data_IF_627337898088
#
_entry.id   IF_627337898088
#
_cell.length_a   1.000
_cell.length_b   1.000
_cell.length_c   1.000
_cell.angle_alpha   90.00
_cell.angle_beta   90.00
_cell.angle_gamma   90.00
#
_symmetry.space_group_name_H-M   'P 1'
#
loop_
_entity.id
_entity.type
_entity.pdbx_description
1 polymer ?
#
# COMPACT_ATOMS: atom_id res chain seq x y z
N UNK A 1 110.77 54.83 80.85
CA UNK A 1 110.25 54.53 79.81
C UNK A 1 109.75 53.33 79.25
N UNK A 2 110.54 52.43 79.72
CA UNK A 2 110.47 50.67 79.46
C UNK A 2 109.41 50.39 80.16
N UNK A 3 109.13 50.60 81.25
CA UNK A 3 108.18 50.00 82.39
C UNK A 3 106.82 50.76 82.02
N UNK A 4 106.32 51.85 81.74
CA UNK A 4 105.18 52.30 81.08
C UNK A 4 104.82 51.23 79.83
N UNK A 5 105.99 51.44 79.02
CA UNK A 5 105.37 50.24 77.49
C UNK A 5 104.68 49.30 77.67
N UNK A 6 105.81 48.05 78.85
CA UNK A 6 105.22 46.55 79.50
C UNK A 6 104.39 46.60 79.91
N UNK A 7 103.42 47.59 80.65
CA UNK A 7 102.22 48.05 81.42
C UNK A 7 101.13 48.35 80.07
N UNK A 8 101.55 48.92 79.11
CA UNK A 8 100.88 49.49 78.24
C UNK A 8 99.88 48.03 77.31
N UNK A 9 101.00 47.45 76.88
CA UNK A 9 101.16 45.66 76.44
C UNK A 9 100.33 44.87 76.62
N UNK A 10 100.54 44.92 78.42
CA UNK A 10 100.09 43.72 79.38
C UNK A 10 98.30 44.19 79.31
N UNK A 11 98.29 45.66 79.40
CA UNK A 11 96.98 45.89 79.71
C UNK A 11 96.08 45.58 77.72
N UNK A 12 96.96 45.65 76.85
CA UNK A 12 96.39 45.33 75.31
C UNK A 12 96.21 43.84 75.34
N UNK A 13 97.24 43.17 75.96
CA UNK A 13 96.92 41.58 75.78
C UNK A 13 95.64 40.95 76.67
N UNK A 14 95.85 42.06 78.17
CA UNK A 14 94.33 41.90 79.01
C UNK A 14 92.85 41.96 78.05
N UNK A 15 93.13 43.34 77.72
CA UNK A 15 91.80 43.12 76.62
C UNK A 15 91.45 42.02 75.49
N UNK A 16 92.70 41.76 74.83
CA UNK A 16 92.40 40.97 73.78
C UNK A 16 92.21 39.72 74.60
N UNK A 17 92.51 39.30 74.98
CA UNK A 17 92.32 37.53 76.23
C UNK A 17 91.03 38.00 76.67
N UNK A 18 90.13 39.07 76.90
CA UNK A 18 88.76 39.28 77.26
C UNK A 18 87.87 39.49 75.96
N UNK A 19 88.65 39.59 74.93
CA UNK A 19 87.55 39.84 73.96
C UNK A 19 87.42 38.03 73.28
N UNK A 20 88.68 37.69 73.46
CA UNK A 20 89.13 36.17 72.81
C UNK A 20 88.07 35.39 73.93
N UNK A 21 88.18 35.71 75.08
CA UNK A 21 86.92 35.20 76.15
C UNK A 21 85.55 34.79 76.17
N UNK A 22 85.29 36.57 75.57
CA UNK A 22 83.44 36.89 75.55
C UNK A 22 83.27 36.40 74.19
N UNK A 23 84.34 36.30 72.62
CA UNK A 23 83.82 35.75 71.53
C UNK A 23 83.74 34.26 71.67
N UNK A 24 84.70 33.43 72.79
CA UNK A 24 84.51 31.92 72.85
C UNK A 24 83.17 31.65 73.75
N UNK A 25 82.58 32.71 74.48
CA UNK A 25 82.03 32.37 75.22
C UNK A 25 79.89 32.74 74.63
N UNK A 26 79.94 33.57 73.58
CA UNK A 26 79.03 33.60 72.03
C UNK A 26 79.28 32.76 71.20
N UNK A 27 80.00 32.21 70.78
CA UNK A 27 80.39 30.73 70.34
C UNK A 27 79.99 29.33 70.79
N UNK A 28 80.03 29.47 71.90
CA UNK A 28 79.42 28.72 73.26
C UNK A 28 77.70 28.63 72.99
N UNK A 29 77.63 29.57 73.26
CA UNK A 29 76.13 29.83 73.40
C UNK A 29 75.28 29.58 72.02
N UNK A 30 75.72 30.13 70.84
CA UNK A 30 75.36 29.63 69.51
C UNK A 30 75.50 28.24 69.20
N UNK A 31 76.73 27.58 69.68
CA UNK A 31 76.72 25.95 69.29
C UNK A 31 75.57 25.37 70.71
N UNK A 32 75.13 25.74 71.75
CA UNK A 32 74.30 24.78 72.16
C UNK A 32 73.03 24.90 71.82
N UNK A 33 72.70 26.53 71.26
CA UNK A 33 71.73 26.63 70.62
C UNK A 33 70.82 25.70 69.51
N UNK A 34 72.50 25.69 68.63
CA UNK A 34 72.35 24.90 67.32
C UNK A 34 72.24 23.59 67.93
N UNK A 35 72.50 22.64 68.69
CA UNK A 35 72.62 21.68 69.42
C UNK A 35 70.89 21.21 69.80
N UNK A 36 70.45 22.38 70.32
CA UNK A 36 69.30 22.35 70.62
C UNK A 36 68.16 22.15 69.45
N UNK A 37 68.44 22.53 68.39
CA UNK A 37 67.47 22.80 67.32
C UNK A 37 68.04 21.43 66.80
N UNK A 38 68.97 20.93 66.66
CA UNK A 38 69.22 19.91 65.93
C UNK A 38 68.60 18.58 66.90
N UNK A 39 68.38 18.28 67.80
CA UNK A 39 67.72 17.65 68.44
C UNK A 39 66.35 17.97 68.66
N UNK A 40 65.84 19.05 68.58
CA UNK A 40 64.32 18.91 68.01
C UNK A 40 64.16 18.52 66.63
N UNK A 41 64.82 18.84 65.56
CA UNK A 41 64.48 18.21 64.47
C UNK A 41 64.45 16.57 63.98
N UNK A 42 65.46 16.36 65.45
CA UNK A 42 65.87 14.80 65.41
C UNK A 42 65.13 14.02 66.02
N UNK A 43 64.58 14.60 66.93
CA UNK A 43 62.90 14.57 67.60
C UNK A 43 61.89 14.40 66.56
N UNK A 44 61.69 15.43 65.69
CA UNK A 44 60.46 15.26 64.90
C UNK A 44 60.40 14.50 63.47
N UNK A 45 61.90 14.15 63.17
CA UNK A 45 62.00 13.12 62.06
C UNK A 45 61.90 11.33 62.51
N UNK A 46 62.56 11.52 63.99
CA UNK A 46 62.64 10.22 64.69
C UNK A 46 61.04 9.86 65.13
N UNK A 47 59.76 10.99 65.41
CA UNK A 47 58.72 10.79 65.80
C UNK A 47 57.99 10.44 64.01
N UNK A 48 58.21 11.39 62.90
CA UNK A 48 57.77 10.83 61.38
C UNK A 48 58.32 9.46 61.11
N UNK A 49 59.29 8.73 61.80
CA UNK A 49 59.63 7.51 61.11
C UNK A 49 58.81 6.48 62.39
N UNK A 50 58.93 6.76 63.90
CA UNK A 50 58.40 5.89 64.68
C UNK A 50 57.08 6.03 64.46
N UNK A 51 55.78 6.36 64.08
CA UNK A 51 54.74 6.43 63.40
C UNK A 51 54.68 5.20 62.77
N UNK A 52 54.22 4.12 63.40
CA UNK A 52 54.63 2.93 62.47
C UNK A 52 53.30 2.97 61.30
N UNK A 53 54.48 2.44 60.23
CA UNK A 53 53.84 2.19 58.87
C UNK A 53 53.25 3.76 58.18
N UNK A 54 54.04 4.85 58.41
CA UNK A 54 53.35 6.26 57.92
C UNK A 54 53.90 6.01 56.34
N UNK A 55 54.82 5.98 56.24
CA UNK A 55 55.62 5.44 54.64
C UNK A 55 54.96 3.79 54.11
N UNK A 56 54.93 2.95 54.67
CA UNK A 56 54.84 1.98 53.86
C UNK A 56 53.46 1.75 53.86
N UNK A 57 52.29 2.71 54.84
CA UNK A 57 50.96 2.52 54.85
C UNK A 57 50.97 3.30 52.94
N UNK A 58 51.28 4.88 52.86
CA UNK A 58 51.25 5.32 52.09
C UNK A 58 51.50 4.47 50.14
N UNK A 59 52.99 3.96 50.64
CA UNK A 59 53.51 2.96 49.08
C UNK A 59 52.32 1.62 48.81
N UNK A 60 51.78 1.21 49.91
CA UNK A 60 50.90 0.14 49.92
C UNK A 60 49.67 0.70 49.26
N UNK A 61 49.21 2.02 49.92
CA UNK A 61 47.68 2.30 49.64
C UNK A 61 48.04 3.05 47.89
N UNK A 62 49.18 3.43 47.29
CA UNK A 62 49.79 3.41 45.96
C UNK A 62 49.42 2.32 45.29
N UNK A 63 50.01 1.33 45.99
CA UNK A 63 50.06 0.15 45.01
C UNK A 63 48.98 -0.83 45.05
N UNK A 64 47.92 -0.40 46.02
CA UNK A 64 46.43 -0.40 45.88
C UNK A 64 45.78 0.19 44.37
N UNK A 65 46.27 1.31 44.49
CA UNK A 65 45.35 2.08 43.60
C UNK A 65 45.82 1.78 42.13
N UNK A 66 47.39 1.18 41.78
CA UNK A 66 47.95 1.06 40.70
C UNK A 66 47.10 -0.31 40.58
N UNK A 67 46.83 -1.34 41.27
CA UNK A 67 46.29 -2.29 40.88
C UNK A 67 45.12 -2.65 40.59
N UNK A 68 44.52 -1.27 41.28
CA UNK A 68 42.65 -1.52 41.03
C UNK A 68 42.57 -0.34 39.36
N UNK A 69 43.36 0.65 39.24
CA UNK A 69 43.63 1.08 38.23
C UNK A 69 43.85 0.00 36.84
N UNK A 70 44.67 -0.99 37.00
CA UNK A 70 45.00 -2.10 35.95
C UNK A 70 43.30 -3.36 36.05
N UNK A 71 43.16 -3.19 37.12
CA UNK A 71 42.08 -4.34 37.00
C UNK A 71 40.78 -3.04 35.95
N UNK A 72 40.71 -2.03 36.29
CA UNK A 72 39.81 -1.24 35.35
C UNK A 72 40.43 -1.07 34.10
N UNK A 73 41.29 -0.77 33.63
CA UNK A 73 41.59 -1.35 32.12
C UNK A 73 41.36 -2.27 31.51
N UNK A 74 41.92 -3.40 32.61
CA UNK A 74 42.20 -4.75 31.80
C UNK A 74 40.10 -5.06 31.39
N UNK A 75 39.19 -4.06 32.55
CA UNK A 75 37.66 -4.59 32.23
C UNK A 75 37.42 -4.06 31.25
N UNK A 76 38.00 -2.50 31.31
CA UNK A 76 37.20 -1.64 29.99
C UNK A 76 37.86 -2.12 28.52
N UNK A 77 39.40 -2.34 28.07
CA UNK A 77 40.06 -3.68 27.22
C UNK A 77 38.67 -4.95 27.30
N UNK A 78 38.25 -6.00 27.88
CA UNK A 78 37.55 -6.78 27.55
C UNK A 78 36.47 -6.37 27.30
N UNK A 79 35.62 -5.52 27.29
CA UNK A 79 34.47 -4.71 27.33
C UNK A 79 34.99 -4.07 25.74
N UNK A 80 35.49 -3.49 25.76
CA UNK A 80 35.69 -3.04 24.00
C UNK A 80 36.26 -4.03 23.05
N UNK A 81 36.74 -4.84 23.61
CA UNK A 81 36.81 -6.02 22.12
C UNK A 81 35.32 -7.13 22.02
N UNK A 82 34.82 -7.14 23.53
CA UNK A 82 33.57 -7.40 23.12
C UNK A 82 32.96 -6.46 22.19
N UNK A 83 32.96 -5.47 22.34
CA UNK A 83 31.95 -4.63 21.76
C UNK A 83 32.38 -4.40 20.06
N UNK A 84 34.04 -4.40 20.05
CA UNK A 84 34.20 -5.19 18.38
C UNK A 84 34.04 -6.22 18.03
N UNK A 85 33.82 -7.02 18.79
CA UNK A 85 33.33 -8.37 18.12
C UNK A 85 32.17 -8.19 18.12
N UNK A 86 30.98 -7.36 18.80
CA UNK A 86 29.58 -7.31 18.55
C UNK A 86 29.71 -6.16 17.13
N UNK A 87 30.51 -5.41 16.96
CA UNK A 87 30.38 -4.49 15.41
C UNK A 87 30.64 -5.27 14.56
N UNK A 88 31.57 -6.47 14.49
CA UNK A 88 32.17 -7.40 13.50
C UNK A 88 30.71 -7.77 13.22
N UNK A 89 30.53 -8.92 14.59
CA UNK A 89 29.26 -9.56 13.70
C UNK A 89 28.44 -8.71 13.31
N UNK A 90 27.79 -7.52 13.41
CA UNK A 90 26.84 -6.75 13.06
C UNK A 90 26.92 -6.28 11.58
N UNK A 91 28.30 -6.18 11.33
CA UNK A 91 28.57 -6.05 10.22
C UNK A 91 28.50 -6.94 8.94
N UNK A 92 28.83 -7.89 9.54
CA UNK A 92 28.50 -9.90 9.06
C UNK A 92 27.15 -9.66 8.56
N UNK A 93 26.44 -9.71 9.55
CA UNK A 93 25.01 -9.62 9.36
C UNK A 93 24.50 -8.54 8.35
N UNK A 94 24.79 -7.64 7.95
CA UNK A 94 24.57 -6.34 7.13
C UNK A 94 24.78 -6.88 5.93
N UNK A 95 25.98 -7.22 6.01
CA UNK A 95 26.35 -8.36 4.90
C UNK A 95 25.51 -8.72 4.18
N UNK A 96 25.01 -10.05 5.30
CA UNK A 96 24.08 -11.15 4.60
C UNK A 96 22.74 -10.60 4.59
N UNK A 97 22.37 -9.57 5.04
CA UNK A 97 21.12 -9.23 4.55
C UNK A 97 21.02 -8.34 3.18
N UNK A 98 22.01 -7.98 2.78
CA UNK A 98 22.18 -7.10 1.90
C UNK A 98 22.23 -7.62 0.71
N UNK A 99 22.99 -8.83 1.29
CA UNK A 99 23.22 -10.38 0.16
C UNK A 99 21.68 -10.64 -0.26
N UNK A 100 21.06 -11.24 0.70
CA UNK A 100 19.75 -11.43 0.93
C UNK A 100 18.60 -10.93 0.33
N UNK A 101 18.95 -9.00 0.10
CA UNK A 101 17.86 -8.28 -0.50
C UNK A 101 18.22 -8.48 -2.14
N UNK A 102 19.18 -8.45 -2.08
CA UNK A 102 19.98 -8.44 -3.75
C UNK A 102 19.50 -10.07 -4.60
N UNK A 103 19.45 -11.05 -3.63
CA UNK A 103 18.91 -12.38 -3.97
C UNK A 103 17.50 -12.16 -4.62
N UNK A 104 16.54 -11.61 -3.52
CA UNK A 104 15.13 -11.19 -3.33
C UNK A 104 14.90 -10.11 -4.90
N UNK A 105 15.60 -9.71 -5.04
CA UNK A 105 15.36 -8.63 -6.11
C UNK A 105 15.59 -9.24 -7.42
N UNK A 106 16.37 -10.52 -7.44
CA UNK A 106 16.97 -11.51 -8.71
C UNK A 106 15.48 -12.23 -9.03
N UNK A 107 14.90 -12.45 -7.79
CA UNK A 107 13.88 -13.67 -7.62
C UNK A 107 12.61 -13.03 -8.52
N UNK A 108 12.14 -11.25 -7.84
CA UNK A 108 11.39 -11.02 -8.32
C UNK A 108 11.27 -10.25 -9.82
N UNK A 109 12.53 -10.04 -10.35
CA UNK A 109 12.74 -9.90 -11.87
C UNK A 109 12.24 -11.45 -12.39
N UNK A 110 12.80 -12.93 -11.99
CA UNK A 110 12.49 -13.83 -12.77
C UNK A 110 11.19 -13.95 -12.53
N UNK A 111 10.35 -13.97 -11.88
CA UNK A 111 8.97 -14.13 -11.48
C UNK A 111 8.19 -13.03 -12.43
N UNK A 112 8.84 -11.89 -12.60
CA UNK A 112 7.71 -11.02 -13.24
C UNK A 112 8.13 -11.40 -14.96
N UNK A 113 9.69 -12.20 -15.39
CA UNK A 113 9.29 -12.64 -16.84
C UNK A 113 8.79 -13.72 -16.96
N UNK A 114 8.64 -14.50 -15.41
CA UNK A 114 7.60 -15.52 -16.08
C UNK A 114 6.34 -14.90 -16.25
N UNK A 115 5.55 -14.41 -15.47
CA UNK A 115 4.44 -13.73 -15.28
C UNK A 115 3.94 -13.15 -17.22
N UNK A 116 5.06 -12.54 -17.39
CA UNK A 116 5.17 -11.79 -18.55
C UNK A 116 4.47 -12.68 -19.96
N UNK A 117 5.72 -13.72 -19.77
CA UNK A 117 5.45 -15.59 -20.73
C UNK A 117 4.00 -15.80 -20.22
N UNK A 118 3.56 -16.19 -19.51
CA UNK A 118 2.35 -16.77 -18.98
C UNK A 118 0.92 -15.58 -19.27
N UNK A 119 1.16 -14.51 -19.17
CA UNK A 119 -0.07 -13.67 -20.00
C UNK A 119 0.32 -13.37 -21.71
N UNK A 120 1.53 -13.54 -22.16
CA UNK A 120 1.85 -14.00 -23.47
C UNK A 120 1.05 -14.97 -24.11
N UNK A 121 1.17 -16.39 -23.75
CA UNK A 121 0.63 -17.27 -23.54
C UNK A 121 -0.86 -17.87 -23.82
N UNK A 122 -0.94 -17.03 -22.98
CA UNK A 122 -2.84 -17.09 -22.54
C UNK A 122 -3.60 -15.84 -23.56
N UNK A 123 -2.72 -14.92 -24.11
CA UNK A 123 -3.57 -14.19 -25.01
C UNK A 123 -3.29 -14.70 -26.21
N UNK A 124 -2.08 -15.86 -26.60
CA UNK A 124 -1.80 -16.43 -27.59
C UNK A 124 -2.85 -17.82 -27.93
N UNK A 125 -2.88 -18.62 -26.67
CA UNK A 125 -4.53 -19.62 -26.35
C UNK A 125 -5.69 -18.67 -26.72
N UNK A 126 -5.84 -17.73 -26.31
CA UNK A 126 -7.59 -16.83 -26.47
C UNK A 126 -7.36 -16.60 -27.82
N UNK A 127 -6.67 -15.89 -28.74
CA UNK A 127 -6.83 -15.62 -29.97
C UNK A 127 -6.78 -17.30 -31.01
N UNK A 128 -6.43 -18.07 -30.45
CA UNK A 128 -6.29 -19.53 -31.20
C UNK A 128 -8.03 -20.11 -30.95
N UNK A 129 -8.34 -19.88 -29.25
CA UNK A 129 -9.79 -19.96 -29.22
C UNK A 129 -10.78 -19.48 -30.20
N UNK A 130 -10.67 -18.36 -29.87
CA UNK A 130 -11.30 -17.61 -31.03
C UNK A 130 -11.08 -17.11 -32.71
N UNK A 131 -9.84 -18.03 -33.36
CA UNK A 131 -10.07 -18.50 -34.55
C UNK A 131 -10.74 -19.86 -34.23
N UNK A 132 -10.32 -20.89 -33.65
CA UNK A 132 -11.27 -22.62 -33.79
C UNK A 132 -12.66 -21.73 -33.51
N UNK A 133 -13.11 -21.17 -32.91
CA UNK A 133 -14.38 -20.73 -32.54
C UNK A 133 -15.01 -20.02 -34.53
N UNK A 134 -14.25 -19.09 -34.63
CA UNK A 134 -14.78 -18.68 -36.40
C UNK A 134 -15.05 -19.95 -36.95
N UNK A 135 -13.56 -20.97 -36.76
CA UNK A 135 -13.48 -21.98 -38.02
C UNK A 135 -14.58 -22.67 -37.79
N UNK A 136 -15.22 -23.22 -36.46
CA UNK A 136 -15.93 -24.00 -36.33
C UNK A 136 -17.63 -23.57 -37.08
N UNK A 137 -17.81 -22.56 -36.51
CA UNK A 137 -18.90 -21.67 -36.89
C UNK A 137 -19.18 -21.74 -38.38
N UNK A 138 -17.77 -21.31 -39.24
CA UNK A 138 -17.55 -21.35 -40.60
C UNK A 138 -17.96 -22.74 -40.89
N UNK A 139 -17.51 -23.74 -40.62
CA UNK A 139 -18.06 -25.23 -40.96
C UNK A 139 -19.25 -25.83 -40.81
N UNK A 140 -20.21 -25.28 -39.73
CA UNK A 140 -21.21 -25.44 -39.50
C UNK A 140 -22.40 -24.82 -40.08
N UNK A 141 -21.91 -23.29 -40.82
CA UNK A 141 -22.53 -22.80 -41.68
C UNK A 141 -22.45 -23.77 -43.11
N UNK A 142 -21.46 -23.89 -43.64
CA UNK A 142 -21.40 -24.95 -44.99
C UNK A 142 -21.75 -26.36 -45.25
N UNK A 143 -22.03 -26.29 -43.64
CA UNK A 143 -22.87 -28.24 -43.55
C UNK A 143 -24.34 -28.24 -43.21
N UNK A 144 -24.84 -26.80 -42.58
CA UNK A 144 -26.22 -25.86 -43.29
C UNK A 144 -26.57 -25.81 -44.82
N UNK A 145 -25.86 -25.13 -45.29
CA UNK A 145 -25.95 -24.74 -47.09
C UNK A 145 -26.12 -26.27 -47.42
N UNK A 146 -25.03 -27.07 -47.23
CA UNK A 146 -24.81 -28.77 -48.44
C UNK A 146 -25.78 -29.41 -48.01
N UNK A 147 -26.41 -29.43 -46.58
CA UNK A 147 -27.70 -30.06 -46.20
C UNK A 147 -29.20 -28.99 -46.83
N UNK A 148 -29.22 -28.34 -47.18
CA UNK A 148 -30.37 -27.42 -47.55
C UNK A 148 -30.36 -27.45 -49.13
N UNK A 149 -28.88 -27.59 -49.88
CA UNK A 149 -29.01 -27.86 -51.28
C UNK A 149 -29.24 -29.35 -51.62
N UNK A 150 -29.22 -30.34 -50.71
CA UNK A 150 -29.34 -31.77 -51.03
C UNK A 150 -31.04 -31.54 -50.77
N UNK A 151 -31.60 -31.34 -49.60
CA UNK A 151 -33.24 -31.13 -49.56
C UNK A 151 -33.67 -30.82 -51.11
N UNK A 152 -32.79 -29.59 -51.71
CA UNK A 152 -33.50 -29.08 -53.00
C UNK A 152 -33.26 -29.76 -54.18
N UNK A 153 -32.18 -30.21 -54.04
CA UNK A 153 -32.16 -31.48 -54.96
C UNK A 153 -33.07 -32.84 -54.72
N UNK A 154 -33.34 -33.12 -53.65
CA UNK A 154 -34.70 -34.16 -53.20
C UNK A 154 -35.86 -33.41 -54.55
N UNK A 155 -36.00 -32.17 -53.72
CA UNK A 155 -37.33 -32.40 -54.13
C UNK A 155 -37.45 -31.53 -55.74
N UNK A 156 -36.31 -31.47 -56.50
CA UNK A 156 -36.20 -31.15 -57.88
C UNK A 156 -36.53 -32.55 -58.25
N UNK A 157 -35.18 -33.46 -57.69
CA UNK A 157 -35.48 -35.20 -58.86
C UNK A 157 -36.96 -35.72 -58.47
N UNK A 158 -37.88 -35.17 -57.43
CA UNK A 158 -38.96 -35.82 -57.34
C UNK A 158 -39.85 -35.09 -58.19
N UNK A 159 -39.50 -33.55 -58.10
CA UNK A 159 -40.50 -33.31 -59.59
C UNK A 159 -40.19 -33.24 -60.80
N UNK A 160 -38.61 -33.94 -61.27
CA UNK A 160 -38.24 -34.22 -62.25
C UNK A 160 -39.02 -35.64 -62.56
N UNK A 161 -38.71 -36.42 -61.78
CA UNK A 161 -39.57 -37.68 -62.27
C UNK A 161 -40.86 -37.90 -62.10
N UNK A 162 -41.64 -36.75 -61.86
CA UNK A 162 -43.03 -36.75 -62.00
C UNK A 162 -43.52 -36.57 -63.31
N UNK A 163 -42.58 -35.04 -63.53
CA UNK A 163 -42.65 -34.49 -65.58
C UNK A 163 -42.19 -35.29 -66.02
N UNK A 164 -41.48 -36.06 -65.81
CA UNK A 164 -40.59 -37.19 -66.62
C UNK A 164 -41.66 -38.81 -67.16
N UNK A 165 -42.88 -39.08 -65.83
CA UNK A 165 -43.30 -40.30 -66.23
C UNK A 165 -45.06 -39.79 -66.23
N UNK A 166 -45.21 -37.96 -66.43
CA UNK A 166 -46.56 -37.81 -66.93
C UNK A 166 -46.16 -37.49 -68.55
N UNK A 167 -44.89 -36.89 -69.50
CA UNK A 167 -44.06 -36.67 -70.84
C UNK A 167 -44.47 -38.50 -71.09
N UNK A 168 -44.19 -39.84 -70.20
CA UNK A 168 -44.37 -41.09 -70.88
C UNK A 168 -45.50 -41.13 -70.67
N UNK A 169 -46.68 -40.92 -70.03
CA UNK A 169 -48.19 -40.97 -70.17
C UNK A 169 -48.24 -40.60 -71.62
N UNK A 170 -48.45 -39.37 -71.78
CA UNK A 170 -48.24 -38.72 -72.78
C UNK A 170 -48.20 -39.16 -74.16
N UNK A 171 -46.64 -39.39 -74.62
CA UNK A 171 -46.38 -40.27 -75.38
C UNK A 171 -47.09 -41.31 -75.62
N UNK A 172 -47.37 -42.69 -74.61
CA UNK A 172 -47.91 -43.63 -74.61
C UNK A 172 -49.27 -43.66 -75.08
N UNK A 173 -50.06 -42.26 -74.86
CA UNK A 173 -51.37 -42.24 -75.78
C UNK A 173 -51.48 -41.98 -76.94
N UNK A 174 -50.10 -40.78 -77.38
CA UNK A 174 -50.10 -40.49 -78.41
C UNK A 174 -49.57 -41.41 -79.40
N UNK A 175 -48.60 -42.38 -79.03
CA UNK A 175 -48.09 -44.01 -79.78
C UNK A 175 -49.96 -44.66 -80.01
N UNK A 176 -50.48 -44.46 -78.89
CA UNK A 176 -52.18 -45.80 -79.20
C UNK A 176 -52.84 -44.74 -80.17
N UNK A 177 -52.99 -43.45 -80.05
CA UNK A 177 -53.39 -42.76 -80.95
C UNK A 177 -53.18 -43.01 -82.04
N UNK A 178 -52.09 -43.00 -82.48
CA UNK A 178 -51.40 -43.37 -84.07
C UNK A 178 -51.52 -44.48 -84.31
N UNK A 179 -51.22 -45.34 -83.52
CA UNK A 179 -51.76 -47.00 -83.85
C UNK A 179 -53.48 -47.02 -84.45
N UNK A 180 -54.24 -46.65 -83.53
CA UNK A 180 -55.68 -46.60 -83.45
C UNK A 180 -55.85 -46.11 -85.24
N UNK A 181 -55.10 -45.02 -84.89
CA UNK A 181 -55.27 -43.77 -87.00
C UNK A 181 -54.38 -45.01 -87.96
N UNK A 182 -53.29 -45.53 -87.46
CA UNK A 182 -53.06 -46.41 -88.59
C UNK A 182 -54.00 -47.58 -88.90
N UNK A 183 -54.72 -48.41 -87.94
CA UNK A 183 -54.80 -49.51 -88.03
C UNK A 183 -56.68 -49.24 -88.80
N UNK A 184 -57.64 -48.22 -88.41
CA UNK A 184 -58.50 -47.19 -88.65
C UNK A 184 -57.81 -46.88 -90.31
N UNK A 185 -57.14 -46.10 -90.77
CA UNK A 185 -56.71 -45.84 -92.25
C UNK A 185 -56.03 -47.28 -92.94
N UNK A 186 -55.72 -48.30 -92.19
CA UNK A 186 -55.70 -49.81 -92.59
C UNK A 186 -56.97 -50.24 -93.38
N UNK A 187 -58.33 -50.12 -92.61
CA UNK A 187 -59.15 -50.48 -92.76
C UNK A 187 -59.81 -49.35 -94.02
N UNK A 188 -59.77 -48.03 -94.24
CA UNK A 188 -60.23 -47.10 -95.32
C UNK A 188 -59.20 -47.70 -96.41
N UNK A 189 -57.69 -47.80 -96.31
CA UNK A 189 -57.04 -47.98 -97.53
C UNK A 189 -57.73 -49.26 -98.14
N UNK A 190 -58.33 -50.40 -97.92
CA UNK A 190 -59.22 -51.44 -97.97
C UNK A 190 -60.44 -50.82 -98.53
N UNK A 191 -60.93 -49.58 -98.64
CA UNK A 191 -62.23 -49.19 -99.29
C UNK A 191 -61.77 -48.17 -100.25
N UNK A 192 -61.52 -47.15 -99.96
CA UNK A 192 -61.12 -46.11 -101.25
C UNK A 192 -59.46 -45.79 -101.50
N UNK A 193 -59.41 -46.10 -102.90
CA UNK A 193 -58.74 -45.40 -103.98
C UNK A 193 -59.81 -44.17 -104.18
N UNK A 194 -60.01 -43.27 -103.90
CA UNK A 194 -60.16 -42.44 -104.08
C UNK A 194 -60.24 -40.95 -103.51
N UNK A 195 -59.65 -39.82 -104.28
CA UNK A 195 -59.25 -38.53 -104.31
C UNK A 195 -60.52 -38.05 -102.90
N UNK A 196 -59.75 -37.21 -101.54
CA UNK A 196 -59.48 -35.97 -101.93
C UNK A 196 -59.16 -34.92 -100.94
N UNK A 197 -58.43 -33.90 -101.04
CA UNK A 197 -58.24 -32.58 -100.37
C UNK A 197 -58.04 -32.88 -98.78
N UNK A 198 -56.73 -32.52 -98.88
CA UNK A 198 -55.85 -31.31 -98.03
C UNK A 198 -56.65 -30.12 -97.45
N UNK A 199 -57.81 -30.29 -96.58
CA UNK A 199 -57.88 -28.74 -95.83
C UNK A 199 -58.43 -28.73 -94.54
N UNK A 200 -57.90 -29.35 -93.60
CA UNK A 200 -58.39 -29.07 -91.99
C UNK A 200 -56.90 -28.89 -91.27
N UNK A 201 -56.18 -28.59 -91.01
CA UNK A 201 -54.69 -28.06 -90.14
C UNK A 201 -54.16 -26.39 -90.47
N UNK A 202 -55.30 -25.81 -90.81
CA UNK A 202 -54.70 -24.26 -90.73
C UNK A 202 -55.60 -23.51 -90.17
N UNK A 203 -56.55 -23.30 -89.01
CA UNK A 203 -57.41 -22.77 -88.55
C UNK A 203 -57.28 -22.67 -87.03
N UNK A 204 -56.46 -23.34 -86.59
CA UNK A 204 -56.35 -23.47 -84.88
C UNK A 204 -55.04 -23.22 -84.56
N UNK A 205 -53.99 -22.56 -85.34
CA UNK A 205 -52.55 -21.74 -85.20
C UNK A 205 -53.03 -19.97 -85.25
N UNK A 206 -53.70 -19.61 -86.04
CA UNK A 206 -54.00 -18.51 -86.19
C UNK A 206 -54.84 -17.91 -85.14
N UNK A 207 -55.50 -18.72 -84.53
CA UNK A 207 -56.42 -17.89 -83.78
C UNK A 207 -55.53 -17.34 -82.23
N UNK A 208 -54.72 -18.31 -82.20
CA UNK A 208 -53.65 -18.35 -80.53
C UNK A 208 -52.50 -17.38 -81.37
N UNK A 209 -52.09 -16.94 -82.48
CA UNK A 209 -51.00 -16.50 -83.53
C UNK A 209 -51.85 -14.94 -83.16
N UNK A 210 -53.19 -14.32 -83.58
CA UNK A 210 -53.88 -13.18 -83.41
C UNK A 210 -54.02 -12.56 -82.25
N UNK A 211 -54.33 -13.31 -80.77
CA UNK A 211 -54.25 -12.98 -79.50
C UNK A 211 -53.12 -12.54 -79.08
N UNK A 212 -51.80 -13.18 -79.46
CA UNK A 212 -50.37 -12.95 -78.86
C UNK A 212 -49.88 -11.76 -79.60
N UNK A 213 -50.69 -11.83 -80.58
CA UNK A 213 -50.58 -10.52 -81.78
C UNK A 213 -50.47 -9.25 -81.13
N UNK A 214 -52.20 -9.42 -80.97
CA UNK A 214 -52.87 -8.15 -80.49
C UNK A 214 -52.28 -7.76 -78.86
N UNK A 215 -51.62 -8.65 -78.23
CA UNK A 215 -51.09 -8.33 -77.11
C UNK A 215 -49.99 -7.46 -77.19
N UNK A 216 -49.02 -7.91 -78.10
CA UNK A 216 -47.45 -7.28 -78.17
C UNK A 216 -47.94 -6.30 -79.16
N UNK A 217 -49.22 -5.75 -79.63
CA UNK A 217 -49.41 -4.71 -79.91
C UNK A 217 -49.94 -3.42 -79.63
N UNK A 218 -50.97 -4.27 -78.39
CA UNK A 218 -50.96 -3.81 -76.99
C UNK A 218 -50.02 -2.41 -76.29
N UNK A 219 -48.84 -4.33 -76.01
CA UNK A 219 -47.63 -3.21 -74.90
C UNK A 219 -47.26 -2.41 -76.22
N UNK A 220 -47.30 -2.76 -76.95
CA UNK A 220 -45.72 -1.69 -77.70
C UNK A 220 -47.00 -0.39 -77.82
N UNK A 221 -48.24 -0.20 -78.13
CA UNK A 221 -48.84 1.05 -78.13
C UNK A 221 -48.79 1.91 -76.50
N UNK A 222 -48.72 0.93 -75.66
CA UNK A 222 -48.63 1.46 -74.54
C UNK A 222 -47.24 1.99 -74.38
N UNK A 223 -45.76 1.50 -74.80
CA UNK A 223 -44.72 1.76 -74.81
C UNK A 223 -44.09 2.94 -75.51
N UNK A 224 -45.08 3.56 -76.52
CA UNK A 224 -44.80 4.28 -77.77
C UNK A 224 -45.50 5.47 -76.68
N UNK A 225 -46.73 5.30 -76.18
CA UNK A 225 -47.56 6.44 -75.05
C UNK A 225 -46.80 7.20 -74.05
N UNK A 226 -45.82 6.02 -74.10
CA UNK A 226 -44.68 6.16 -72.34
C UNK A 226 -43.61 6.94 -72.55
N UNK A 227 -42.72 6.63 -74.15
CA UNK A 227 -42.01 6.64 -74.03
C UNK A 227 -41.93 8.08 -75.47
N UNK A 228 -42.74 8.42 -76.11
CA UNK A 228 -43.12 8.88 -77.20
C UNK A 228 -42.29 9.13 -78.86
N UNK A 229 -41.74 8.46 -78.34
CA UNK A 229 -41.22 8.05 -79.70
C UNK A 229 -41.83 6.32 -80.37
N UNK A 230 -41.40 6.39 -81.74
CA UNK A 230 -42.31 5.46 -82.70
C UNK A 230 -41.15 4.37 -83.15
N UNK A 231 -40.01 4.46 -82.97
CA UNK A 231 -38.76 3.19 -83.31
C UNK A 231 -38.57 2.45 -82.70
N UNK A 232 -38.73 0.80 -82.58
CA UNK A 232 -38.92 -0.26 -81.63
C UNK A 232 -37.27 -0.13 -81.22
N UNK A 233 -36.44 0.17 -82.05
CA UNK A 233 -34.86 0.18 -82.06
C UNK A 233 -34.55 1.44 -81.03
N UNK A 234 -34.81 2.27 -80.97
CA UNK A 234 -34.59 3.31 -79.98
C UNK A 234 -35.62 3.45 -78.83
N UNK A 235 -36.60 2.99 -78.92
CA UNK A 235 -37.15 2.63 -76.99
C UNK A 235 -36.31 1.72 -76.99
N UNK A 236 -36.06 0.45 -77.50
CA UNK A 236 -34.94 -0.79 -76.90
C UNK A 236 -33.26 0.24 -76.15
N UNK A 237 -32.92 0.51 -77.11
CA UNK A 237 -31.22 1.60 -76.76
C UNK A 237 -31.57 2.10 -75.56
N UNK A 238 -32.97 3.24 -75.81
CA UNK A 238 -33.32 4.24 -74.15
C UNK A 238 -33.88 3.17 -73.10
N UNK A 239 -34.73 2.01 -73.47
CA UNK A 239 -34.46 1.21 -72.23
C UNK A 239 -33.33 1.08 -71.76
N UNK A 240 -32.56 0.52 -72.59
CA UNK A 240 -31.27 -0.19 -72.26
C UNK A 240 -30.41 0.67 -71.28
N UNK A 241 -30.59 2.26 -71.80
CA UNK A 241 -29.62 3.21 -71.09
C UNK A 241 -30.13 3.14 -69.77
N UNK A 242 -31.84 3.31 -69.90
CA UNK A 242 -32.35 3.62 -68.29
C UNK A 242 -31.73 2.59 -67.67
N UNK A 243 -32.24 1.38 -67.77
CA UNK A 243 -31.81 0.21 -67.35
C UNK A 243 -30.39 0.36 -66.78
N UNK A 244 -29.55 0.33 -67.51
CA UNK A 244 -28.11 0.78 -66.87
C UNK A 244 -28.10 2.19 -65.97
N UNK A 245 -28.63 2.90 -65.84
CA UNK A 245 -28.74 3.79 -65.02
C UNK A 245 -29.66 3.62 -63.47
N UNK A 246 -30.47 2.93 -63.91
CA UNK A 246 -31.14 2.67 -62.96
C UNK A 246 -30.29 1.28 -61.58
N UNK A 247 -29.64 0.81 -62.64
CA UNK A 247 -28.67 -0.24 -62.03
C UNK A 247 -28.05 0.12 -61.47
N UNK A 248 -27.50 1.42 -61.76
CA UNK A 248 -26.15 2.09 -61.00
C UNK A 248 -26.83 2.57 -60.49
N UNK A 249 -28.00 3.51 -59.59
CA UNK A 249 -28.83 4.07 -58.67
C UNK A 249 -29.33 3.17 -57.46
N UNK A 250 -29.53 1.77 -58.09
CA UNK A 250 -29.92 0.47 -56.94
C UNK A 250 -28.57 0.42 -56.35
N UNK A 251 -27.37 0.32 -57.21
CA UNK A 251 -25.84 -0.36 -56.59
C UNK A 251 -25.17 0.87 -55.85
N UNK A 252 -25.38 1.99 -55.81
CA UNK A 252 -24.78 3.18 -55.39
C UNK A 252 -25.96 3.05 -53.88
N UNK A 253 -27.40 2.90 -53.95
CA UNK A 253 -28.36 2.66 -52.74
C UNK A 253 -27.64 1.69 -51.83
N UNK A 254 -27.18 0.59 -52.26
CA UNK A 254 -26.74 -0.38 -51.82
C UNK A 254 -25.74 -0.65 -50.96
N UNK A 255 -24.71 0.45 -51.49
CA UNK A 255 -23.42 0.80 -51.05
C UNK A 255 -23.57 1.85 -49.95
N UNK A 256 -24.83 2.58 -50.15
CA UNK A 256 -25.09 3.32 -48.83
C UNK A 256 -25.35 3.01 -48.12
N UNK A 257 -26.34 1.94 -48.08
CA UNK A 257 -26.93 0.97 -46.77
C UNK A 257 -26.19 0.14 -46.24
N UNK A 258 -25.04 -0.23 -47.39
CA UNK A 258 -24.24 -0.77 -46.42
C UNK A 258 -23.45 -0.01 -45.23
N UNK A 259 -23.09 1.27 -46.03
CA UNK A 259 -22.21 2.06 -45.18
C UNK A 259 -22.75 2.70 -43.77
N UNK A 260 -24.14 2.56 -43.62
CA UNK A 260 -24.97 2.67 -43.19
C UNK A 260 -25.40 1.94 -42.08
N UNK A 261 -25.18 0.64 -42.06
CA UNK A 261 -25.18 -0.89 -41.24
C UNK A 261 -24.20 -0.87 -40.42
N UNK A 262 -22.83 -0.55 -41.42
CA UNK A 262 -21.51 -0.21 -40.85
C UNK A 262 -21.60 0.57 -39.46
N UNK A 263 -22.08 1.83 -39.96
CA UNK A 263 -22.14 3.16 -39.02
C UNK A 263 -22.88 2.74 -37.96
N UNK A 264 -23.78 2.03 -38.15
CA UNK A 264 -24.90 1.31 -37.14
C UNK A 264 -24.74 0.66 -36.35
N UNK A 265 -23.90 -0.58 -36.39
CA UNK A 265 -22.91 -1.87 -35.80
C UNK A 265 -21.90 -0.95 -34.93
N UNK A 266 -20.97 0.05 -35.29
CA UNK A 266 -19.91 0.87 -35.00
C UNK A 266 -20.35 1.78 -33.64
N UNK A 267 -21.81 2.46 -33.75
CA UNK A 267 -22.41 3.00 -32.91
C UNK A 267 -22.48 2.36 -31.60
N UNK A 268 -23.46 0.89 -31.91
CA UNK A 268 -23.62 0.31 -31.11
C UNK A 268 -22.54 -0.35 -30.18
N UNK A 269 -21.85 -0.42 -30.94
CA UNK A 269 -20.37 -1.17 -29.97
C UNK A 269 -20.01 -0.50 -29.02
N UNK A 270 -19.85 1.20 -29.88
CA UNK A 270 -19.13 2.29 -28.71
C UNK A 270 -19.92 2.61 -27.83
N UNK A 271 -21.56 2.34 -27.78
CA UNK A 271 -22.43 2.18 -26.71
C UNK A 271 -22.27 1.38 -25.84
N UNK A 272 -21.95 0.27 -26.19
CA UNK A 272 -22.13 -0.89 -25.52
C UNK A 272 -20.48 -1.09 -24.25
N UNK A 273 -19.77 -0.21 -25.02
CA UNK A 273 -18.55 -0.10 -24.14
C UNK A 273 -18.59 1.02 -23.78
N UNK A 274 -19.36 2.28 -23.71
CA UNK A 274 -19.50 2.94 -23.17
C UNK A 274 -19.99 2.59 -21.40
N UNK A 275 -21.28 1.81 -21.72
CA UNK A 275 -21.98 0.81 -20.54
C UNK A 275 -21.00 0.56 -19.80
N UNK A 276 -20.63 -0.19 -20.44
CA UNK A 276 -19.24 -1.65 -20.02
C UNK A 276 -18.25 -0.85 -19.31
N UNK A 277 -17.74 0.43 -19.54
CA UNK A 277 -16.83 1.28 -18.52
C UNK A 277 -17.72 1.77 -17.78
N UNK A 278 -19.03 2.74 -17.93
CA UNK A 278 -19.91 3.12 -16.96
C UNK A 278 -19.80 1.73 -15.58
N UNK A 279 -20.28 0.46 -16.05
CA UNK A 279 -20.53 -0.17 -14.93
C UNK A 279 -19.10 -0.45 -13.88
N UNK A 280 -17.68 -0.92 -14.97
CA UNK A 280 -17.00 -0.76 -14.67
C UNK A 280 -15.99 0.21 -13.38
N UNK A 281 -16.61 1.24 -13.69
CA UNK A 281 -16.32 2.86 -12.63
C UNK A 281 -16.95 2.72 -11.61
N UNK A 282 -18.76 2.51 -11.77
CA UNK A 282 -19.66 2.34 -10.84
C UNK A 282 -19.19 1.40 -9.50
N UNK A 283 -18.73 0.45 -9.89
CA UNK A 283 -17.95 -0.87 -9.17
C UNK A 283 -16.43 -0.59 -8.65
N UNK A 284 -15.88 0.48 -8.82
CA UNK A 284 -14.74 0.77 -8.68
C UNK A 284 -14.86 2.46 -7.74
N UNK A 285 -15.41 2.77 -7.75
CA UNK A 285 -16.11 4.01 -7.15
C UNK A 285 -16.76 3.46 -5.80
N UNK A 286 -17.51 2.30 -5.98
CA UNK A 286 -18.05 1.47 -4.43
C UNK A 286 -17.01 1.00 -3.99
N UNK A 287 -15.80 0.25 -4.58
CA UNK A 287 -14.63 -0.17 -3.85
C UNK A 287 -14.12 1.01 -3.41
N UNK A 288 -13.80 2.09 -3.95
CA UNK A 288 -13.06 3.51 -3.37
C UNK A 288 -13.64 3.53 -2.10
N UNK A 289 -15.07 3.82 -2.11
CA UNK A 289 -16.04 4.50 -1.17
C UNK A 289 -16.07 3.59 0.14
N UNK A 290 -15.85 2.09 -0.20
CA UNK A 290 -15.79 1.34 1.22
C UNK A 290 -14.73 1.13 1.65
N UNK A 291 -13.45 1.18 1.20
CA UNK A 291 -11.86 1.60 1.57
C UNK A 291 -11.97 2.80 2.56
N UNK A 292 -12.55 3.84 1.91
CA UNK A 292 -12.43 5.20 2.47
C UNK A 292 -13.55 5.10 4.04
N UNK A 293 -14.37 4.45 3.43
CA UNK A 293 -15.46 4.75 5.11
C UNK A 293 -14.51 3.64 6.28
N UNK A 294 -13.64 2.63 5.82
CA UNK A 294 -12.53 1.36 6.69
C UNK A 294 -11.62 2.57 7.09
N UNK A 295 -10.42 3.46 6.43
CA UNK A 295 -10.15 3.93 6.76
C UNK A 295 -10.51 5.42 7.98
N UNK A 296 -11.67 5.79 7.65
CA UNK A 296 -12.41 6.78 8.42
C UNK A 296 -12.80 6.38 9.81
N UNK A 297 -13.11 4.93 9.30
CA UNK A 297 -13.44 4.10 10.94
C UNK A 297 -12.42 4.09 11.85
N UNK A 298 -11.25 3.77 11.41
CA UNK A 298 -9.90 3.48 11.82
C UNK A 298 -9.21 5.09 12.50
N UNK A 299 -9.21 6.11 11.39
CA UNK A 299 -8.81 7.60 12.12
C UNK A 299 -9.42 7.77 13.33
N UNK A 300 -11.04 7.76 12.93
CA UNK A 300 -11.43 7.55 13.99
C UNK A 300 -11.43 6.99 15.63
N UNK A 301 -11.06 5.52 15.35
CA UNK A 301 -11.10 4.62 16.82
C UNK A 301 -9.02 5.39 16.84
N UNK A 302 -8.27 5.71 15.72
CA UNK A 302 -6.92 6.06 16.16
C UNK A 302 -7.10 7.42 17.10
N UNK A 303 -8.00 8.26 17.09
CA UNK A 303 -8.30 9.81 17.56
C UNK A 303 -9.04 9.03 18.75
N UNK A 304 -9.97 8.78 19.05
CA UNK A 304 -10.65 8.45 20.52
C UNK A 304 -9.62 7.76 21.19
N UNK A 305 -8.16 6.97 20.62
CA UNK A 305 -6.90 6.49 21.85
C UNK A 305 -6.70 7.34 22.01
N UNK A 306 -6.29 7.88 21.14
CA UNK A 306 -5.42 9.28 21.21
C UNK A 306 -5.50 10.36 21.99
N UNK A 307 -6.98 11.28 21.93
CA UNK A 307 -7.46 11.41 23.31
C UNK A 307 -7.49 11.22 24.33
N UNK A 308 -7.91 9.74 24.52
CA UNK A 308 -7.72 9.08 25.94
C UNK A 308 -6.18 8.93 26.54
N UNK A 309 -5.28 9.05 25.66
CA UNK A 309 -3.94 8.86 26.08
C UNK A 309 -3.48 10.79 26.66
N UNK A 310 -4.16 11.47 25.76
CA UNK A 310 -4.04 13.12 26.09
C UNK A 310 -4.31 13.02 27.82
N UNK A 311 -5.27 12.70 27.59
CA UNK A 311 -6.51 13.20 28.90
C UNK A 311 -5.79 12.35 30.08
N UNK A 312 -5.71 10.37 30.19
CA UNK A 312 -4.56 9.82 31.18
C UNK A 312 -3.38 10.78 31.11
N UNK A 313 -2.63 11.39 30.24
CA UNK A 313 -1.23 11.65 29.98
C UNK A 313 -1.40 13.41 31.08
N UNK A 314 -2.69 14.01 30.96
CA UNK A 314 -2.81 15.37 31.13
C UNK A 314 -3.07 15.15 33.12
N UNK A 315 -4.06 13.79 33.80
CA UNK A 315 -4.09 13.37 34.85
C UNK A 315 -2.72 13.04 35.76
N UNK A 316 -2.02 12.29 34.72
CA UNK A 316 -0.69 11.82 35.67
C UNK A 316 0.06 13.38 35.12
N UNK A 317 -0.45 14.44 34.62
CA UNK A 317 0.82 15.75 35.41
C UNK A 317 -0.11 16.29 36.16
N UNK A 318 -0.80 16.26 36.37
CA UNK A 318 -2.30 17.42 37.68
C UNK A 318 -1.48 16.18 38.49
N UNK A 319 -1.36 15.07 38.81
CA UNK A 319 -1.43 14.42 40.23
C UNK A 319 0.11 14.24 40.39
N UNK A 320 0.91 14.09 39.64
CA UNK A 320 2.77 14.66 39.88
C UNK A 320 3.05 16.16 40.02
N UNK A 321 1.99 17.26 39.61
CA UNK A 321 2.18 18.12 40.24
C UNK A 321 1.93 18.58 41.80
N UNK A 322 0.98 18.19 41.93
CA UNK A 322 -0.13 17.93 43.35
C UNK A 322 0.74 17.19 44.34
N UNK A 323 1.72 16.44 43.89
CA UNK A 323 2.58 15.47 44.58
C UNK A 323 4.08 16.34 44.78
N UNK A 324 4.44 17.11 43.92
CA UNK A 324 5.50 17.55 43.70
C UNK A 324 4.60 18.67 44.62
N UNK A 325 3.72 19.47 44.56
CA UNK A 325 3.46 20.48 45.55
C UNK A 325 3.17 20.22 46.85
N UNK A 326 2.50 19.01 46.87
CA UNK A 326 2.69 18.26 48.66
C UNK A 326 4.26 18.61 49.31
N UNK A 327 4.87 17.34 48.53
CA UNK A 327 6.61 17.17 48.78
C UNK A 327 7.14 18.73 49.16
N UNK A 328 7.05 20.15 48.45
CA UNK A 328 7.28 21.07 48.57
C UNK A 328 6.79 21.98 49.59
N UNK A 329 6.12 21.39 50.11
CA UNK A 329 5.28 21.80 51.34
C UNK A 329 5.55 21.45 52.73
N UNK A 330 5.71 20.43 52.70
CA UNK A 330 6.53 19.66 53.49
C UNK A 330 7.68 19.75 54.14
N UNK A 331 8.67 19.76 52.63
CA UNK A 331 10.37 19.97 53.02
C UNK A 331 9.99 21.70 53.43
N UNK A 332 9.05 22.25 53.29
CA UNK A 332 9.10 23.90 53.45
C UNK A 332 9.11 24.18 55.25
N UNK A 333 8.22 23.02 55.78
CA UNK A 333 7.94 22.93 57.23
C UNK A 333 8.93 22.37 57.96
N UNK A 334 9.92 21.47 57.41
CA UNK A 334 10.72 20.70 58.12
C UNK A 334 11.94 21.13 57.63
N UNK A 335 12.49 21.54 56.69
CA UNK A 335 13.99 22.58 56.29
C UNK A 335 13.39 23.35 55.61
N UNK A 336 13.74 25.07 56.56
CA UNK A 336 13.69 26.15 56.20
C UNK A 336 14.70 26.63 55.32
N UNK A 337 15.52 25.61 54.31
CA UNK A 337 16.38 26.31 53.25
C UNK A 337 15.74 26.03 51.89
N UNK A 338 15.71 27.01 51.18
CA UNK A 338 15.14 27.43 49.97
C UNK A 338 15.58 26.33 48.77
N UNK A 339 15.04 25.55 49.33
CA UNK A 339 15.35 24.44 48.17
C UNK A 339 14.10 24.27 47.14
N UNK A 340 13.98 24.37 45.56
CA UNK A 340 13.53 24.04 44.61
C UNK A 340 12.86 22.73 44.14
N UNK A 341 11.95 21.91 44.54
CA UNK A 341 11.57 20.85 44.34
C UNK A 341 11.36 20.68 42.54
N UNK A 342 11.67 19.64 41.81
CA UNK A 342 11.20 19.39 40.63
C UNK A 342 11.46 18.14 39.90
N UNK A 343 10.48 17.50 39.20
CA UNK A 343 10.69 16.36 38.89
C UNK A 343 11.35 15.07 39.07
N UNK A 344 12.59 15.20 38.67
CA UNK A 344 13.74 14.69 38.40
C UNK A 344 14.34 14.72 39.71
N UNK A 345 13.94 15.69 41.47
CA UNK A 345 14.66 15.90 42.61
C UNK A 345 13.82 15.28 43.43
N UNK A 346 12.07 15.33 42.80
CA UNK A 346 11.18 14.68 43.80
C UNK A 346 11.72 13.09 44.64
N UNK A 347 11.89 12.44 43.75
CA UNK A 347 11.91 10.69 44.37
C UNK A 347 12.98 10.88 45.39
N UNK A 348 13.76 11.96 45.13
CA UNK A 348 15.08 11.98 46.60
C UNK A 348 14.86 12.94 47.23
N UNK A 349 14.12 13.41 47.50
CA UNK A 349 13.32 14.58 48.21
C UNK A 349 12.30 13.37 49.30
N UNK A 350 11.71 12.57 48.60
CA UNK A 350 10.57 11.82 49.20
C UNK A 350 11.36 11.13 50.29
N UNK A 351 12.60 10.39 50.18
CA UNK A 351 13.19 9.63 50.49
C UNK A 351 13.89 10.08 51.53
N UNK A 352 14.70 11.57 51.69
CA UNK A 352 15.15 12.43 52.57
C UNK A 352 13.68 12.73 53.29
N UNK A 353 12.72 12.96 53.15
CA UNK A 353 11.41 12.93 54.10
C UNK A 353 11.66 12.00 54.87
N UNK A 354 10.77 10.64 54.58
CA UNK A 354 10.73 9.79 54.60
C UNK A 354 11.56 9.07 56.10
N UNK A 355 13.04 9.53 55.66
CA UNK A 355 14.17 9.47 56.45
C UNK A 355 14.14 10.30 57.69
N UNK A 356 14.07 11.71 57.46
CA UNK A 356 13.37 12.82 58.99
C UNK A 356 12.45 12.44 59.19
N UNK A 357 11.31 11.72 58.49
CA UNK A 357 9.79 11.48 59.56
C UNK A 357 9.84 10.16 60.60
N UNK A 358 10.81 9.70 59.83
CA UNK A 358 10.93 8.32 60.38
C UNK A 358 11.91 8.46 61.87
N UNK A 359 12.81 9.39 61.67
CA UNK A 359 13.84 10.18 62.75
C UNK A 359 12.80 11.22 63.80
N UNK A 360 11.65 11.27 63.53
CA UNK A 360 10.71 12.23 64.13
C UNK A 360 9.95 11.51 65.00
N UNK A 361 9.79 10.42 64.34
CA UNK A 361 8.83 9.41 64.72
C UNK A 361 9.50 8.53 66.17
N UNK A 362 10.64 7.99 65.81
CA UNK A 362 11.65 7.35 66.71
C UNK A 362 11.85 8.49 67.82
N UNK A 363 12.08 9.86 67.60
CA UNK A 363 12.35 10.62 68.20
C UNK A 363 11.10 11.19 69.28
N UNK A 364 9.89 10.69 68.89
CA UNK A 364 8.48 10.65 69.68
C UNK A 364 8.11 9.66 70.07
N UNK A 365 8.49 8.38 69.86
CA UNK A 365 7.93 7.45 70.52
C UNK A 365 9.40 6.87 71.63
N UNK A 366 10.67 7.99 71.63
CA UNK A 366 11.34 7.80 72.73
C UNK A 366 11.04 8.55 73.64
N UNK A 367 10.46 10.13 73.08
CA UNK A 367 9.81 11.02 74.53
C UNK A 367 8.67 10.41 74.97
N UNK A 368 8.07 9.03 74.45
CA UNK A 368 6.78 8.64 74.73
C UNK A 368 7.00 7.73 76.25
N UNK A 369 8.74 7.58 76.37
CA UNK A 369 9.16 6.91 77.74
C UNK A 369 9.19 7.47 78.71
N UNK A 370 9.19 8.90 78.19
CA UNK A 370 9.59 10.07 79.61
C UNK A 370 8.23 10.98 79.22
N UNK A 371 7.00 10.63 80.14
CA UNK A 371 6.23 11.57 80.44
C UNK A 371 5.33 12.24 79.54
N UNK A 372 4.20 11.95 78.90
CA UNK A 372 2.37 12.84 78.82
C UNK A 372 1.94 12.61 78.12
N UNK A 373 0.83 12.47 78.01
CA UNK A 373 -0.44 12.10 77.23
C UNK A 373 -0.80 12.11 75.44
N UNK A 374 -1.64 10.64 75.49
CA UNK A 374 -1.67 10.49 74.26
C UNK A 374 -2.78 11.11 73.23
N UNK A 375 -3.09 11.84 73.74
CA UNK A 375 -4.65 13.14 73.22
C UNK A 375 -4.24 13.86 72.47
N UNK A 376 -3.18 14.53 73.23
CA UNK A 376 -2.46 15.60 72.26
C UNK A 376 -1.92 16.08 70.91
N UNK A 377 -1.43 14.51 70.56
CA UNK A 377 -0.81 14.29 69.46
C UNK A 377 -1.82 13.91 68.04
N UNK A 378 -3.08 13.50 68.81
CA UNK A 378 -4.03 13.13 67.30
C UNK A 378 -4.92 14.22 67.10
N UNK A 379 -4.71 15.10 67.59
CA UNK A 379 -5.56 16.70 67.74
C UNK A 379 -4.70 17.56 66.79
N UNK A 380 -3.30 17.62 66.24
CA UNK A 380 -2.43 18.08 65.62
C UNK A 380 -2.60 17.32 64.04
N UNK A 381 -2.53 16.11 64.19
CA UNK A 381 -2.39 15.49 62.64
C UNK A 381 -3.79 15.76 61.93
N UNK A 382 -4.99 15.71 62.55
CA UNK A 382 -6.38 16.38 61.74
C UNK A 382 -6.30 17.61 61.04
N UNK A 383 -5.05 18.53 60.86
CA UNK A 383 -5.21 19.97 60.28
C UNK A 383 -4.30 19.68 58.96
N UNK A 384 -3.84 18.51 58.71
CA UNK A 384 -3.10 18.07 57.96
C UNK A 384 -3.72 17.11 56.15
N UNK A 385 -4.92 16.46 56.62
CA UNK A 385 -6.41 16.56 55.93
C UNK A 385 -6.74 17.77 54.88
N UNK A 386 -6.49 18.31 53.26
CA UNK A 386 -7.29 19.32 52.95
C UNK A 386 -8.79 18.67 52.90
N UNK A 387 -9.71 19.67 53.74
CA UNK A 387 -11.33 19.28 53.24
C UNK A 387 -11.35 19.53 51.78
N UNK A 388 -11.67 18.13 51.76
CA UNK A 388 -12.42 17.70 50.18
C UNK A 388 -13.68 18.43 50.27
N UNK A 389 -14.26 19.47 50.49
CA UNK A 389 -15.38 19.64 49.65
C UNK A 389 -16.10 19.10 48.53
N UNK A 390 -16.46 18.00 48.39
CA UNK A 390 -17.57 17.65 47.14
C UNK A 390 -18.62 18.55 47.27
N UNK A 391 -18.36 19.95 46.48
CA UNK A 391 -19.74 20.54 45.99
C UNK A 391 -20.16 19.55 44.77
N UNK A 392 -20.76 18.77 44.99
CA UNK A 392 -21.67 17.79 43.92
C UNK A 392 -22.59 19.28 43.06
N UNK A 393 -22.29 20.06 42.15
CA UNK A 393 -22.80 20.82 41.40
C UNK A 393 -23.66 20.05 40.39
N UNK A 394 -25.02 19.84 40.79
CA UNK A 394 -26.31 19.54 40.13
C UNK A 394 -26.52 20.14 39.30
N UNK A 395 -25.91 21.15 38.21
CA UNK A 395 -27.20 21.87 37.35
C UNK A 395 -26.56 21.34 35.97
N UNK A 396 -27.89 20.89 35.50
CA UNK A 396 -28.64 21.05 33.99
C UNK A 396 -28.50 21.27 33.04
N UNK A 397 -28.30 19.83 32.60
CA UNK A 397 -28.56 19.83 30.46
C UNK A 397 -30.11 20.15 30.37
N UNK A 398 -30.42 21.16 29.89
CA UNK A 398 -31.78 21.35 29.11
C UNK A 398 -30.99 20.87 27.87
N UNK A 399 -32.69 20.01 27.22
CA UNK A 399 -33.11 19.46 26.15
C UNK A 399 -32.22 20.27 24.82
N UNK A 400 -32.35 19.17 23.73
CA UNK A 400 -33.64 19.30 22.80
C UNK A 400 -34.10 18.08 22.04
N UNK A 401 -35.36 17.44 22.22
CA UNK A 401 -35.84 16.20 21.19
C UNK A 401 -35.69 16.32 19.91
N UNK A 402 -35.89 15.01 19.16
CA UNK A 402 -36.24 15.18 18.04
C UNK A 402 -36.45 13.57 17.79
N UNK A 403 -37.99 13.37 17.81
CA UNK A 403 -38.64 12.23 16.85
C UNK A 403 -37.78 11.79 15.73
N UNK A 404 -37.85 10.74 15.63
CA UNK A 404 -38.52 9.69 14.47
C UNK A 404 -39.24 8.52 14.74
N UNK A 405 -40.56 8.39 14.21
CA UNK A 405 -41.19 7.29 14.46
C UNK A 405 -40.91 6.69 13.22
N UNK A 406 -41.09 5.65 12.88
CA UNK A 406 -41.48 4.56 11.55
C UNK A 406 -40.69 4.68 9.90
N UNK A 407 -40.16 3.57 9.85
CA UNK A 407 -40.24 2.87 8.33
C UNK A 407 -39.31 1.96 8.40
#
# INVERSE_FOLDING_TARGET
>A
MATVILKEQYKSLQEERDQYEKLTKQQKDQLVSLERERTVSENSIQVKLTVPGGLFKLKGKQSRHWKHIRGLENYLNQYTVRFDGLLTRNMDHRKDIAHLLQQKGLWCNVAKKFNKQLATQLNQTDKMEESLTVAFQQRSEAEGRMLEVGEWIEVETAHFTKRRMQLKTIIDHDVKLQTFMETKFQEVICFEENDDSKNRKKQQQDESGVEKLEMYRQGHSSLVEVTEESDLREIAHMFAQNERKNFARISYINELQKKINMLRHSTDKMKNDILFLAEKNKGHDEQINSTFKDLESELEKNRSLSDSLEQRCSDVQTTLGELTGAISGLLDHIMPEAVTVNLDNVAHFTSILEESISDLLIQANNMEEEQMDPLSMLLANSELLPENEMRVETERGKSPARSLKSA
#
